data_IF_845953479142
#
_entry.id   IF_845953479142
#
_cell.length_a   1.000
_cell.length_b   1.000
_cell.length_c   1.000
_cell.angle_alpha   90.00
_cell.angle_beta   90.00
_cell.angle_gamma   90.00
#
_symmetry.space_group_name_H-M   'P 1'
#
loop_
_entity.id
_entity.type
_entity.pdbx_description
1 polymer ?
#
# COMPACT_ATOMS: atom_id res chain seq x y z
N UNK A 1 -21.85 5.44 -10.48
CA UNK A 1 -20.66 5.03 -11.14
C UNK A 1 -19.49 4.88 -9.95
N UNK A 2 -19.16 4.06 -9.75
CA UNK A 2 -18.09 4.55 -8.01
C UNK A 2 -16.62 4.93 -8.31
N UNK A 3 -16.86 5.50 -7.20
CA UNK A 3 -15.27 6.23 -7.69
C UNK A 3 -14.15 5.95 -7.01
N UNK A 4 -13.10 5.43 -7.14
CA UNK A 4 -12.08 4.71 -6.31
C UNK A 4 -11.08 5.60 -6.50
N UNK A 5 -10.44 5.64 -5.23
CA UNK A 5 -9.21 7.03 -4.71
C UNK A 5 -8.20 5.78 -4.59
N UNK A 6 -7.17 6.05 -5.75
CA UNK A 6 -5.79 4.97 -5.70
C UNK A 6 -4.52 6.18 -5.10
N UNK A 7 -4.00 5.12 -3.96
CA UNK A 7 -3.09 5.76 -3.04
C UNK A 7 -2.02 4.87 -3.63
N UNK A 8 -0.52 5.48 -3.00
CA UNK A 8 0.65 4.64 -3.05
C UNK A 8 0.97 5.09 -1.76
N UNK A 9 0.93 3.59 -0.92
CA UNK A 9 1.76 4.00 0.81
C UNK A 9 3.33 3.17 0.74
N UNK A 10 4.26 4.01 0.86
CA UNK A 10 5.80 3.85 1.41
C UNK A 10 5.33 3.57 2.85
N UNK A 11 5.77 2.88 3.42
CA UNK A 11 6.02 2.62 4.82
C UNK A 11 7.61 2.12 5.18
N UNK A 12 8.46 2.53 6.23
CA UNK A 12 9.22 1.91 7.07
C UNK A 12 9.13 0.84 7.59
N UNK A 13 9.65 -0.53 7.70
CA UNK A 13 9.75 -1.27 8.75
C UNK A 13 11.01 -1.42 9.12
N UNK A 14 10.92 -2.01 10.62
CA UNK A 14 12.37 -2.02 11.38
C UNK A 14 12.29 -3.53 12.50
N UNK A 15 11.88 -4.25 11.91
CA UNK A 15 11.37 -5.19 13.13
C UNK A 15 11.37 -6.44 12.17
N UNK A 16 12.36 -7.51 11.18
CA UNK A 16 12.33 -8.84 10.77
C UNK A 16 11.26 -9.25 11.63
N UNK A 17 11.62 -9.71 12.91
CA UNK A 17 10.56 -10.85 13.75
C UNK A 17 9.23 -10.63 13.21
N UNK A 18 8.37 -9.56 12.67
CA UNK A 18 7.11 -8.81 12.56
C UNK A 18 6.55 -8.58 11.24
N UNK A 19 8.02 -9.33 10.22
CA UNK A 19 7.53 -9.37 8.68
C UNK A 19 6.30 -10.24 8.46
N UNK A 20 6.50 -11.90 9.14
CA UNK A 20 5.46 -12.71 8.73
C UNK A 20 3.98 -11.75 8.84
N UNK A 21 3.66 -11.41 10.10
CA UNK A 21 2.49 -11.09 10.52
C UNK A 21 2.53 -9.84 9.73
N UNK A 22 3.32 -8.94 9.60
CA UNK A 22 2.66 -7.54 8.41
C UNK A 22 2.45 -8.24 7.18
N UNK A 23 2.74 -9.17 6.55
CA UNK A 23 2.45 -9.84 5.11
C UNK A 23 0.88 -10.67 5.61
N UNK A 24 0.79 -11.19 6.59
CA UNK A 24 -0.58 -11.76 6.48
C UNK A 24 -1.29 -10.48 7.10
N UNK A 25 -1.13 -9.61 7.30
CA UNK A 25 -2.05 -8.18 7.53
C UNK A 25 -1.99 -7.83 6.42
N UNK A 26 -0.99 -7.58 5.30
CA UNK A 26 -1.79 -7.12 4.00
C UNK A 26 -2.06 -8.28 2.83
N UNK A 27 -2.27 -9.90 2.95
CA UNK A 27 -3.47 -10.28 2.63
C UNK A 27 -4.27 -10.62 2.94
N UNK A 28 -4.40 -9.74 4.67
CA UNK A 28 -5.90 -9.85 4.46
C UNK A 28 -7.16 -8.73 4.25
N UNK A 29 -6.25 -7.60 3.92
CA UNK A 29 -6.89 -6.33 3.46
C UNK A 29 -7.00 -6.25 2.06
N UNK A 30 -8.11 -6.51 1.49
CA UNK A 30 -8.55 -6.41 0.36
C UNK A 30 -8.28 -4.85 -0.46
N UNK A 31 -8.22 -4.13 -0.06
CA UNK A 31 -7.81 -3.07 -0.90
C UNK A 31 -6.79 -2.16 -0.75
N UNK A 32 -5.48 -3.09 -0.68
CA UNK A 32 -4.03 -3.25 -0.66
C UNK A 32 -3.94 -4.38 -2.01
N UNK A 33 -3.90 -3.83 -3.11
CA UNK A 33 -3.76 -4.15 -4.65
C UNK A 33 -2.55 -5.11 -4.71
N UNK A 34 -1.30 -4.59 -4.30
CA UNK A 34 0.04 -4.59 -4.55
C UNK A 34 0.89 -4.34 -3.22
N UNK A 35 1.91 -5.03 -3.03
CA UNK A 35 3.00 -4.66 -2.05
C UNK A 35 4.17 -5.31 -2.69
N UNK A 36 5.05 -3.84 -2.29
CA UNK A 36 6.19 -4.30 -3.51
C UNK A 36 7.61 -4.06 -2.39
N UNK A 37 8.35 -5.06 -2.01
CA UNK A 37 9.52 -4.79 -1.30
C UNK A 37 10.35 -3.84 -1.80
N UNK A 38 10.88 -2.74 -1.31
CA UNK A 38 11.61 -1.45 -2.43
C UNK A 38 12.68 -1.27 -1.69
N UNK A 39 13.99 -0.52 -2.59
CA UNK A 39 14.97 -0.17 -1.91
C UNK A 39 14.62 1.79 -1.43
N UNK A 40 15.82 2.30 -0.90
CA UNK A 40 15.76 3.86 -0.62
C UNK A 40 15.76 3.99 1.12
N UNK A 41 14.75 5.80 0.70
CA UNK A 41 14.47 5.74 2.38
C UNK A 41 13.06 4.66 3.27
N UNK A 42 12.19 4.19 2.29
CA UNK A 42 10.99 2.87 2.56
C UNK A 42 11.21 1.62 2.42
N UNK A 43 10.55 0.79 3.01
CA UNK A 43 11.06 -0.37 3.12
C UNK A 43 10.08 -1.40 1.99
N UNK A 44 8.85 -0.69 2.09
CA UNK A 44 7.55 -1.21 1.11
C UNK A 44 6.82 -0.49 0.51
N UNK A 45 6.19 -0.46 -0.28
CA UNK A 45 5.05 -0.01 -0.83
C UNK A 45 3.90 -0.58 -1.50
N UNK A 46 3.14 0.29 -0.93
CA UNK A 46 1.81 -0.53 -0.98
C UNK A 46 0.48 0.42 -1.95
N UNK A 47 -0.01 -0.44 -3.08
CA UNK A 47 -0.94 0.27 -4.23
C UNK A 47 -2.37 -0.28 -3.53
N UNK A 48 -2.84 0.70 -3.08
CA UNK A 48 -4.05 0.85 -2.28
C UNK A 48 -5.54 1.36 -3.03
N UNK A 49 -6.90 0.73 -3.54
CA UNK A 49 -7.64 1.25 -4.09
C UNK A 49 -8.65 1.79 -3.15
N UNK A 50 -9.35 2.55 -2.68
CA UNK A 50 -10.24 2.80 -2.03
C UNK A 50 -11.68 3.32 -2.10
N UNK A 51 -12.93 3.54 -1.55
CA UNK A 51 -13.89 4.41 -2.31
C UNK A 51 -13.83 5.79 -2.03
N UNK A 52 -13.19 6.04 -1.31
CA UNK A 52 -13.43 7.69 -0.86
C UNK A 52 -11.84 7.94 0.10
N UNK A 53 -11.96 8.92 0.76
CA UNK A 53 -10.56 9.61 1.91
C UNK A 53 -11.26 9.28 3.38
N UNK A 54 -12.44 8.90 3.36
CA UNK A 54 -12.68 8.35 4.75
C UNK A 54 -12.55 6.25 4.97
N UNK A 55 -12.32 5.88 3.50
CA UNK A 55 -12.13 4.83 3.47
C UNK A 55 -10.01 4.55 3.57
N UNK A 56 -9.85 5.51 3.17
CA UNK A 56 -8.25 5.48 3.24
C UNK A 56 -7.36 5.91 4.29
N UNK A 57 -8.06 6.89 5.02
CA UNK A 57 -7.88 7.12 6.78
C UNK A 57 -7.88 6.09 7.30
N UNK A 58 -9.10 5.12 7.48
CA UNK A 58 -9.25 4.02 7.92
C UNK A 58 -8.52 2.88 7.48
N UNK A 59 -8.07 2.96 6.73
CA UNK A 59 -7.15 1.85 6.22
C UNK A 59 -5.70 2.06 6.70
N UNK A 60 -5.01 3.44 6.48
CA UNK A 60 -3.82 4.04 6.62
C UNK A 60 -3.44 3.95 8.62
N UNK A 61 -4.90 4.20 9.14
CA UNK A 61 -4.88 3.94 10.63
C UNK A 61 -4.68 2.62 11.12
N UNK A 62 -5.08 1.60 10.28
CA UNK A 62 -4.56 -0.20 10.75
C UNK A 62 -3.62 -0.44 10.04
N UNK A 63 -3.05 0.34 9.29
CA UNK A 63 -1.50 -0.01 8.47
C UNK A 63 -0.67 0.91 9.57
N UNK A 64 -0.24 1.62 10.47
CA UNK A 64 0.10 2.55 11.27
C UNK A 64 0.42 1.91 12.57
N UNK A 65 -1.02 1.09 12.86
CA UNK A 65 -0.97 0.17 13.94
C UNK A 65 -0.42 -1.25 13.96
N UNK A 66 0.22 -1.93 12.67
CA UNK A 66 1.21 -2.77 12.73
C UNK A 66 2.66 -2.61 13.47
N UNK A 67 2.97 -4.03 14.18
CA UNK A 67 4.05 -3.56 14.83
C UNK A 67 5.37 -3.51 13.74
N UNK A 68 6.53 -2.98 13.92
CA UNK A 68 7.48 -3.20 13.02
C UNK A 68 6.82 -1.59 12.18
N UNK A 69 6.07 -1.19 11.68
CA UNK A 69 6.18 0.30 10.86
C UNK A 69 6.38 1.26 11.54
N UNK A 70 7.73 2.02 10.84
CA UNK A 70 8.16 3.00 11.46
C UNK A 70 7.66 4.73 10.90
N UNK A 71 7.55 4.91 9.76
CA UNK A 71 6.94 5.52 9.05
C UNK A 71 5.96 5.37 8.14
N UNK A 72 5.36 6.13 7.71
CA UNK A 72 4.47 6.13 6.38
C UNK A 72 4.53 7.61 5.61
N UNK A 73 4.32 7.20 4.48
CA UNK A 73 3.98 8.61 3.37
C UNK A 73 2.86 7.73 2.20
N UNK A 74 1.98 8.94 2.25
CA UNK A 74 0.73 8.56 1.07
C UNK A 74 0.58 9.47 0.55
N UNK A 75 0.82 8.98 -1.30
CA UNK A 75 0.86 9.74 -2.06
C UNK A 75 -0.70 9.05 -3.20
N UNK A 76 -1.30 10.59 -2.92
CA UNK A 76 -2.87 9.78 -3.78
C UNK A 76 -2.60 10.33 -5.37
N UNK A 77 -3.09 9.53 -5.81
CA UNK A 77 -3.24 9.48 -7.58
C UNK A 77 -4.33 10.06 -8.16
N UNK A 78 -3.34 11.34 -8.19
CA UNK A 78 -5.07 12.28 -9.10
C UNK A 78 -5.56 12.27 -10.26
N UNK A 79 -4.74 11.28 -11.02
CA UNK A 79 -4.80 10.61 -12.73
C UNK A 79 -3.76 9.37 -12.89
N UNK A 80 -4.34 9.01 -14.05
CA UNK A 80 -3.36 8.37 -14.80
C UNK A 80 -3.41 8.56 -16.02
N UNK A 81 -1.95 8.69 -16.73
CA UNK A 81 -1.97 9.39 -18.30
C UNK A 81 -1.75 8.17 -18.92
N UNK A 82 -1.51 7.02 -18.13
CA UNK A 82 -0.48 5.71 -19.19
C UNK A 82 -1.03 4.63 -18.05
N UNK A 83 -2.39 3.78 -18.40
CA UNK A 83 -2.63 2.65 -17.92
C UNK A 83 -2.11 1.25 -19.17
N UNK A 84 -0.88 0.93 -19.30
CA UNK A 84 -1.06 -0.35 -20.17
C UNK A 84 -0.55 -1.94 -19.51
N UNK A 85 -1.13 -2.55 -19.50
CA UNK A 85 -1.03 -3.80 -19.22
C UNK A 85 0.47 -4.28 -19.59
N UNK A 86 0.94 -4.79 -18.59
CA UNK A 86 2.21 -5.30 -18.49
C UNK A 86 2.21 -6.98 -19.18
N UNK A 87 2.93 -6.79 -20.53
CA UNK A 87 2.87 -8.46 -21.22
C UNK A 87 4.20 -9.02 -21.49
N UNK A 88 4.64 -10.41 -20.78
CA UNK A 88 5.98 -10.42 -20.70
C UNK A 88 5.62 -11.66 -22.28
N UNK A 89 6.44 -11.33 -22.74
CA UNK A 89 6.78 -12.28 -24.00
C UNK A 89 8.14 -13.45 -23.95
N UNK A 90 7.69 -14.37 -24.35
CA UNK A 90 9.02 -15.68 -23.92
C UNK A 90 9.20 -16.35 -25.23
#
# INVERSE_FOLDING_TARGET
MDKNLTALVNLGFDNPSKADAFKQFVLNEADIKECFYITGDFDYCLKVVTHNTQTLENLLTRIKEQAGVTKTQTIVVLSSIVDRPSVVLE
#
